data_IF_560875845985
#
_entry.id   IF_560875845985
#
_cell.length_a   1.000
_cell.length_b   1.000
_cell.length_c   1.000
_cell.angle_alpha   90.00
_cell.angle_beta   90.00
_cell.angle_gamma   90.00
#
_symmetry.space_group_name_H-M   'P 1'
#
loop_
_entity.id
_entity.type
_entity.pdbx_description
1 polymer ?
#
# COMPACT_ATOMS: atom_id res chain seq x y z
N UNK A 1 19.34 -3.54 -5.60
CA UNK A 1 19.93 -3.34 -6.86
C UNK A 1 18.85 -2.27 -7.56
N UNK A 2 18.72 -0.76 -7.57
CA UNK A 2 17.80 0.22 -7.49
C UNK A 2 17.70 -0.13 -9.00
N UNK A 3 16.29 -0.26 -9.64
CA UNK A 3 16.24 -0.84 -11.25
C UNK A 3 16.23 0.69 -11.80
N UNK A 4 17.13 0.44 -12.71
CA UNK A 4 17.15 1.77 -13.90
C UNK A 4 15.93 2.01 -14.46
N UNK A 5 15.43 3.11 -14.65
CA UNK A 5 14.09 3.54 -15.60
C UNK A 5 14.21 2.30 -17.10
N UNK A 6 13.67 1.67 -17.23
CA UNK A 6 13.58 0.95 -18.73
C UNK A 6 14.67 -0.50 -18.45
N UNK A 7 14.81 -0.79 -17.64
CA UNK A 7 15.34 -2.35 -17.53
C UNK A 7 13.96 -3.65 -17.29
N UNK A 8 14.38 -4.67 -17.56
CA UNK A 8 13.17 -5.43 -17.44
C UNK A 8 13.39 -5.77 -15.38
N UNK A 9 12.25 -5.40 -15.12
CA UNK A 9 11.43 -5.76 -13.76
C UNK A 9 10.78 -7.11 -13.58
N UNK A 10 11.89 -7.99 -12.92
CA UNK A 10 11.65 -9.30 -12.40
C UNK A 10 12.65 -10.50 -13.65
N UNK A 11 11.94 -11.80 -13.37
CA UNK A 11 13.27 -12.98 -14.02
C UNK A 11 11.98 -13.75 -13.90
N UNK A 12 12.06 -14.32 -15.34
CA UNK A 12 10.98 -15.92 -15.58
C UNK A 12 11.75 -16.86 -14.74
N UNK A 13 11.29 -17.34 -14.25
CA UNK A 13 12.01 -18.68 -13.12
C UNK A 13 10.87 -19.64 -12.71
N UNK A 14 11.91 -20.51 -12.21
CA UNK A 14 10.65 -21.82 -11.35
C UNK A 14 10.33 -21.42 -9.84
N UNK A 15 9.46 -20.98 -9.26
CA UNK A 15 8.86 -20.94 -7.63
C UNK A 15 9.77 -22.03 -7.01
N UNK A 16 10.59 -21.75 -5.79
CA UNK A 16 10.58 -23.33 -5.01
C UNK A 16 9.44 -23.56 -4.84
N UNK A 17 9.29 -25.14 -4.26
CA UNK A 17 8.14 -26.19 -3.70
C UNK A 17 7.58 -25.34 -2.75
N UNK A 18 8.32 -25.10 -1.94
CA UNK A 18 7.82 -24.87 -0.70
C UNK A 18 7.62 -23.19 -0.40
N UNK A 19 7.09 -22.62 -1.59
CA UNK A 19 6.68 -21.26 -1.37
C UNK A 19 5.59 -21.22 -0.41
N UNK A 20 5.67 -20.34 1.04
CA UNK A 20 4.11 -19.88 1.33
C UNK A 20 3.76 -18.78 0.24
N UNK A 21 2.42 -19.14 0.79
CA UNK A 21 1.11 -18.56 -0.28
C UNK A 21 0.45 -17.58 0.48
N UNK A 22 0.47 -16.26 -0.61
CA UNK A 22 -0.18 -14.95 0.37
C UNK A 22 -1.66 -14.99 -0.61
N UNK A 23 -2.44 -14.57 -0.14
CA UNK A 23 -3.94 -14.62 -1.14
C UNK A 23 -4.63 -12.86 -0.23
N UNK A 24 -3.71 -12.31 0.17
CA UNK A 24 -4.02 -11.13 0.37
C UNK A 24 -2.80 -10.08 0.81
N UNK A 25 -2.77 -8.75 0.63
CA UNK A 25 -1.82 -7.98 1.38
C UNK A 25 -1.47 -7.98 2.53
N UNK A 26 -2.23 -8.34 3.48
CA UNK A 26 -2.22 -8.59 4.88
C UNK A 26 -1.09 -10.01 4.85
N UNK A 27 -1.81 -10.91 4.58
CA UNK A 27 -0.93 -12.15 4.57
C UNK A 27 0.34 -11.77 4.26
N UNK A 28 1.20 -11.34 3.12
CA UNK A 28 2.18 -10.92 2.94
C UNK A 28 2.83 -9.69 3.73
N UNK A 29 2.00 -9.01 4.64
CA UNK A 29 2.59 -8.13 5.36
C UNK A 29 2.95 -9.06 6.87
N UNK A 30 2.15 -9.97 6.86
CA UNK A 30 2.14 -10.74 8.27
C UNK A 30 3.60 -11.75 8.12
N UNK A 31 3.54 -12.62 6.83
CA UNK A 31 5.16 -13.13 6.44
C UNK A 31 6.40 -12.48 6.22
N UNK A 32 5.92 -11.25 5.99
CA UNK A 32 7.90 -10.67 6.17
C UNK A 32 7.97 -10.18 7.09
N UNK A 33 6.02 -9.77 8.71
CA UNK A 33 7.22 -9.19 9.87
C UNK A 33 7.26 -10.72 10.22
N UNK A 34 7.24 -11.77 10.19
CA UNK A 34 7.79 -12.61 10.87
C UNK A 34 9.08 -13.75 10.28
N UNK A 35 9.74 -12.75 9.22
CA UNK A 35 11.13 -13.21 8.48
C UNK A 35 10.97 -13.67 7.78
N UNK A 36 9.89 -13.92 6.79
CA UNK A 36 9.82 -14.28 5.15
C UNK A 36 10.43 -13.62 4.57
N UNK A 37 11.11 -13.69 3.44
CA UNK A 37 11.15 -12.77 2.39
C UNK A 37 11.07 -13.11 1.07
N UNK A 38 10.53 -14.33 0.66
CA UNK A 38 10.09 -14.93 -0.23
C UNK A 38 8.84 -15.65 -0.48
N UNK A 39 7.72 -15.13 -1.28
CA UNK A 39 6.49 -15.53 -1.28
C UNK A 39 5.94 -15.47 -2.34
N UNK A 40 4.85 -16.66 -2.35
CA UNK A 40 4.36 -16.39 -3.74
C UNK A 40 2.62 -16.28 -3.71
N UNK A 41 2.16 -14.95 -4.20
CA UNK A 41 1.48 -14.16 -4.40
C UNK A 41 0.08 -15.36 -5.37
N UNK A 42 -1.01 -15.28 -4.55
CA UNK A 42 -2.13 -15.31 -5.48
C UNK A 42 -3.67 -15.11 -5.27
N UNK A 43 -3.62 -13.38 -4.88
CA UNK A 43 -4.87 -12.77 -4.82
C UNK A 43 -3.85 -11.18 -3.78
N UNK A 44 -4.87 -10.26 -3.66
CA UNK A 44 -4.38 -9.02 -3.04
C UNK A 44 -4.45 -8.16 -4.21
N UNK A 45 -4.01 -6.49 -3.30
CA UNK A 45 -3.76 -5.67 -4.06
C UNK A 45 -2.49 -5.47 -5.03
N UNK A 46 -1.60 -5.65 -4.05
CA UNK A 46 -0.11 -6.30 -4.41
C UNK A 46 -0.06 -7.23 -5.91
N UNK A 47 -0.55 -8.62 -5.76
CA UNK A 47 -1.42 -9.30 -7.01
C UNK A 47 -1.64 -8.79 -8.40
N UNK A 48 -2.86 -8.00 -8.18
CA UNK A 48 -3.53 -6.99 -8.83
C UNK A 48 -2.09 -5.89 -9.71
N UNK A 49 -1.53 -5.73 -8.84
CA UNK A 49 -0.40 -4.07 -9.12
C UNK A 49 0.44 -4.75 -9.82
N UNK A 50 1.05 -6.09 -9.48
CA UNK A 50 2.00 -6.77 -10.74
C UNK A 50 1.68 -7.90 -11.62
N UNK A 51 -0.01 -7.64 -11.92
CA UNK A 51 -0.40 -8.04 -13.11
C UNK A 51 -0.62 -9.40 -13.29
N UNK A 52 -0.82 -9.70 -12.11
CA UNK A 52 -1.18 -11.39 -11.62
C UNK A 52 -2.46 -12.01 -12.50
N UNK A 53 -1.92 -13.38 -12.49
CA UNK A 53 -3.04 -13.95 -13.50
C UNK A 53 -3.19 -15.17 -13.08
N UNK A 54 -4.60 -15.78 -12.48
CA UNK A 54 -4.32 -17.49 -12.26
C UNK A 54 -4.70 -18.12 -13.01
N UNK A 55 -4.16 -17.99 -14.46
CA UNK A 55 -3.93 -18.55 -15.31
C UNK A 55 -2.36 -19.48 -15.60
N UNK A 56 -2.52 -20.89 -15.27
CA UNK A 56 -1.48 -21.72 -15.27
C UNK A 56 -0.31 -21.83 -16.47
N UNK A 57 -1.25 -20.83 -17.57
CA UNK A 57 -0.42 -20.95 -19.22
C UNK A 57 0.46 -19.14 -18.31
N UNK A 58 0.65 -18.83 -17.50
CA UNK A 58 1.57 -17.86 -17.46
C UNK A 58 2.98 -18.25 -16.56
N UNK A 59 4.02 -17.93 -17.50
CA UNK A 59 5.44 -18.23 -16.80
C UNK A 59 5.62 -17.41 -15.93
N UNK A 60 5.91 -18.27 -14.74
CA UNK A 60 6.32 -17.92 -13.21
C UNK A 60 7.73 -16.77 -13.02
N UNK A 61 6.97 -15.37 -12.85
CA UNK A 61 7.78 -14.49 -12.50
C UNK A 61 8.24 -14.09 -10.81
N UNK A 62 9.55 -13.96 -10.73
CA UNK A 62 10.35 -13.27 -9.77
C UNK A 62 10.27 -12.05 -9.40
N UNK A 63 9.72 -11.31 -8.74
CA UNK A 63 9.65 -9.76 -8.86
C UNK A 63 10.19 -9.37 -7.36
N UNK A 64 11.57 -8.66 -7.42
CA UNK A 64 12.17 -8.01 -6.02
C UNK A 64 10.89 -6.79 -6.09
N UNK A 65 10.29 -6.41 -4.59
CA UNK A 65 9.41 -5.16 -4.11
C UNK A 65 10.20 -4.61 -3.05
N UNK A 66 9.66 -3.64 -2.75
CA UNK A 66 10.03 -2.36 -1.75
C UNK A 66 9.21 -2.99 -0.37
N UNK A 67 9.10 -2.45 0.16
CA UNK A 67 7.71 -2.88 1.72
C UNK A 67 7.96 -1.54 2.06
N UNK A 68 7.20 -1.33 3.23
CA UNK A 68 6.97 -0.20 4.31
C UNK A 68 7.32 -1.13 5.05
N UNK A 69 8.03 -0.04 6.38
CA UNK A 69 8.31 -0.33 7.51
C UNK A 69 7.76 0.98 7.74
N UNK A 70 6.36 0.50 8.94
CA UNK A 70 5.34 1.07 9.62
C UNK A 70 5.52 1.40 11.30
N UNK A 71 6.42 2.06 11.21
CA UNK A 71 6.28 2.77 13.33
C UNK A 71 4.98 3.68 13.69
N UNK A 72 4.57 3.02 14.53
CA UNK A 72 3.40 4.22 14.84
C UNK A 72 2.93 4.10 16.75
N UNK A 73 2.29 5.02 17.10
CA UNK A 73 1.60 4.99 18.51
C UNK A 73 0.28 4.85 18.74
N UNK A 74 -0.31 3.78 19.52
CA UNK A 74 -1.70 4.33 19.35
C UNK A 74 -2.14 5.26 20.11
N UNK A 75 -3.06 6.19 20.17
CA UNK A 75 -3.95 7.26 20.74
C UNK A 75 -4.33 7.03 22.43
N UNK A 76 -3.66 5.42 22.12
CA UNK A 76 -4.01 5.49 24.21
C UNK A 76 -3.00 4.43 24.85
N UNK A 77 -1.75 4.29 24.52
CA UNK A 77 -0.31 3.72 24.52
C UNK A 77 0.57 4.26 23.68
N UNK A 78 1.68 4.64 24.38
CA UNK A 78 2.65 5.33 24.19
C UNK A 78 3.74 4.49 23.51
N UNK A 79 3.38 3.28 23.83
CA UNK A 79 5.04 2.42 23.02
C UNK A 79 4.48 2.34 21.14
N UNK A 80 5.93 2.60 20.76
CA UNK A 80 5.86 2.59 19.22
C UNK A 80 5.44 1.01 18.78
N UNK A 81 5.16 0.32 18.41
CA UNK A 81 5.22 -0.89 17.91
C UNK A 81 5.03 -0.83 16.18
N UNK A 82 5.91 -1.70 15.57
CA UNK A 82 6.31 -1.69 14.30
C UNK A 82 5.37 -3.30 13.84
N UNK A 83 5.13 -2.67 12.54
CA UNK A 83 4.58 -3.34 11.22
C UNK A 83 5.46 -3.25 9.61
N UNK A 84 5.37 -4.31 9.03
CA UNK A 84 5.56 -4.39 7.70
C UNK A 84 4.64 -4.59 6.92
N UNK A 85 4.41 -3.70 5.62
CA UNK A 85 2.76 -3.67 4.77
C UNK A 85 3.72 -3.35 3.70
N UNK A 86 3.09 -4.26 2.64
CA UNK A 86 3.37 -4.40 1.19
C UNK A 86 2.85 -3.59 0.21
N UNK A 87 1.57 -3.33 0.55
CA UNK A 87 0.61 -2.49 -0.06
C UNK A 87 0.37 -1.19 0.10
N UNK A 88 -0.43 -0.81 1.62
CA UNK A 88 -0.67 0.35 1.65
C UNK A 88 -1.33 0.45 3.18
N UNK A 89 -0.82 2.10 3.64
CA UNK A 89 -1.35 2.43 4.99
C UNK A 89 -2.34 3.44 4.74
N UNK A 90 -3.08 3.64 5.04
CA UNK A 90 -4.35 4.53 5.24
C UNK A 90 -4.73 5.09 6.52
N UNK A 91 -4.74 6.53 6.94
CA UNK A 91 -5.00 7.15 7.55
C UNK A 91 -6.38 7.74 7.66
N UNK A 92 -7.50 7.76 8.43
CA UNK A 92 -8.96 8.32 7.74
C UNK A 92 -9.02 8.70 9.57
N UNK A 93 -9.91 10.31 9.08
CA UNK A 93 -10.79 10.93 10.48
C UNK A 93 -11.67 9.85 11.06
N UNK A 94 -11.79 9.79 12.29
CA UNK A 94 -12.43 9.00 13.09
C UNK A 94 -13.90 9.34 13.16
N UNK A 95 -15.07 8.58 12.03
CA UNK A 95 -16.05 8.61 12.16
C UNK A 95 -16.89 7.12 12.41
N UNK A 96 -17.65 6.98 12.45
CA UNK A 96 -18.79 5.71 12.70
C UNK A 96 -19.19 5.21 11.01
N UNK A 97 -18.64 6.39 9.66
CA UNK A 97 -18.67 5.65 8.46
C UNK A 97 -17.70 5.27 7.85
N UNK A 98 -16.06 5.12 8.26
CA UNK A 98 -15.05 4.48 7.62
C UNK A 98 -14.01 6.01 7.24
N UNK A 99 -14.38 6.96 7.30
CA UNK A 99 -13.55 8.25 6.97
C UNK A 99 -13.48 8.97 5.72
N UNK A 100 -14.22 8.07 4.60
CA UNK A 100 -14.08 8.59 3.11
C UNK A 100 -14.82 9.89 2.76
N UNK A 101 -15.95 10.10 3.04
CA UNK A 101 -16.88 10.96 3.05
C UNK A 101 -16.55 12.21 3.53
N UNK A 102 -15.67 12.66 5.06
CA UNK A 102 -15.43 13.66 5.76
C UNK A 102 -14.22 13.66 6.36
N UNK A 103 -13.56 14.67 6.36
CA UNK A 103 -12.69 14.61 7.20
C UNK A 103 -10.96 14.48 6.54
N UNK A 104 -9.75 14.77 7.22
CA UNK A 104 -8.92 14.43 6.34
C UNK A 104 -8.36 12.96 6.38
N UNK A 105 -7.91 12.66 5.09
CA UNK A 105 -7.54 11.19 4.98
C UNK A 105 -5.98 11.37 4.27
N UNK A 106 -5.47 10.29 4.64
CA UNK A 106 -4.20 9.94 3.74
C UNK A 106 -4.17 8.46 3.56
N UNK A 107 -3.55 8.22 2.24
CA UNK A 107 -3.29 7.25 1.84
C UNK A 107 -1.88 7.17 1.58
N UNK A 108 -0.90 6.24 1.77
CA UNK A 108 0.79 6.10 1.01
C UNK A 108 0.16 4.30 0.84
N UNK A 109 0.78 4.26 -0.65
CA UNK A 109 0.69 3.48 -1.34
C UNK A 109 1.93 3.09 -1.84
N UNK A 110 2.65 1.92 -1.94
CA UNK A 110 3.38 1.00 -2.68
C UNK A 110 2.63 -0.25 -3.95
N UNK A 111 1.64 -0.52 -3.43
CA UNK A 111 0.61 -1.07 -4.80
C UNK A 111 -0.24 0.61 -5.44
N UNK A 112 -0.90 -0.32 -6.68
CA UNK A 112 -1.96 1.07 -7.39
C UNK A 112 -3.00 0.81 -6.53
N UNK A 113 -3.32 -0.55 -6.22
CA UNK A 113 -4.54 -0.58 -6.16
C UNK A 113 -5.01 -0.57 -4.78
N UNK A 114 -6.24 -0.47 -4.24
CA UNK A 114 -6.95 -0.65 -2.57
C UNK A 114 -8.23 -1.35 -3.04
N UNK A 115 -8.29 -2.63 -3.60
CA UNK A 115 -9.18 -3.20 -3.44
C UNK A 115 -9.30 -3.06 -4.98
N UNK A 116 -10.67 -2.56 -5.78
CA UNK A 116 -10.81 -1.87 -6.71
C UNK A 116 -10.82 -0.68 -7.30
N UNK A 117 -10.06 0.01 -6.27
CA UNK A 117 -9.89 1.74 -6.83
C UNK A 117 -8.23 1.53 -7.25
N UNK A 118 -8.03 1.71 -8.44
CA UNK A 118 -6.57 2.37 -8.43
C UNK A 118 -6.86 3.94 -7.96
N UNK A 119 -6.09 3.73 -6.99
CA UNK A 119 -5.28 4.78 -5.84
C UNK A 119 -3.98 4.91 -6.30
N UNK A 120 -3.25 4.98 -6.69
CA UNK A 120 -2.05 5.18 -7.15
C UNK A 120 -1.77 4.47 -8.63
N UNK A 121 -2.03 5.46 -9.85
CA UNK A 121 -1.75 4.85 -11.10
C UNK A 121 -0.87 4.91 -11.55
N UNK A 122 0.58 5.80 -10.83
CA UNK A 122 1.78 5.49 -11.30
C UNK A 122 3.23 4.97 -10.00
N UNK A 123 2.43 4.45 -9.14
CA UNK A 123 3.27 3.74 -8.10
C UNK A 123 4.27 2.31 -8.71
N UNK A 124 4.92 2.27 -8.18
CA UNK A 124 5.91 0.83 -9.04
C UNK A 124 6.29 0.65 -7.45
N UNK A 125 6.01 -0.77 -7.26
CA UNK A 125 6.30 -1.16 -5.87
C UNK A 125 8.14 -1.82 -5.80
N UNK A 126 8.55 -1.02 -6.78
CA UNK A 126 10.05 -1.44 -6.25
C UNK A 126 11.04 -0.44 -7.09
N UNK A 127 10.45 0.88 -6.65
CA UNK A 127 11.68 2.27 -7.74
C UNK A 127 12.12 3.03 -6.09
N UNK A 128 11.70 2.64 -4.43
CA UNK A 128 12.49 2.85 -3.45
C UNK A 128 11.74 4.16 -3.10
N UNK A 129 10.20 4.20 -3.18
CA UNK A 129 9.33 5.10 -3.01
C UNK A 129 7.78 4.37 -2.65
N UNK A 130 7.18 5.40 -2.16
CA UNK A 130 5.76 5.41 -2.13
C UNK A 130 5.09 6.42 -2.16
N UNK A 131 3.39 6.23 -2.51
CA UNK A 131 2.80 7.28 -3.39
C UNK A 131 2.04 7.81 -1.82
N UNK A 132 2.35 8.68 -2.07
CA UNK A 132 1.42 9.87 -0.29
C UNK A 132 0.28 10.37 -0.91
N UNK A 133 -0.78 9.97 -0.64
CA UNK A 133 -1.78 11.11 -1.60
C UNK A 133 -2.75 11.32 -0.17
N UNK A 134 -2.86 12.89 -0.34
CA UNK A 134 -3.62 13.40 1.04
C UNK A 134 -4.59 14.03 0.46
N UNK A 135 -6.12 13.93 1.29
CA UNK A 135 -7.17 14.30 0.88
C UNK A 135 -7.68 15.26 1.92
N UNK A 136 -7.60 16.98 1.52
CA UNK A 136 -8.41 17.86 2.19
C UNK A 136 -9.50 17.51 2.99
N UNK A 137 -9.86 18.13 3.78
CA UNK A 137 -11.25 18.18 5.15
C UNK A 137 -11.86 18.63 4.63
N UNK A 138 -11.55 20.29 3.45
CA UNK A 138 -12.85 20.66 2.73
C UNK A 138 -13.24 20.41 1.56
N UNK A 139 -12.76 18.94 1.31
CA UNK A 139 -13.00 18.48 0.07
C UNK A 139 -15.07 17.91 0.01
N UNK A 140 -15.64 18.12 -0.34
CA UNK A 140 -16.65 18.46 -0.04
C UNK A 140 -17.47 16.96 -0.04
N UNK A 141 -18.56 16.37 -0.27
CA UNK A 141 -18.72 14.93 -0.03
C UNK A 141 -19.02 14.55 -1.48
N UNK A 142 -19.96 15.42 -2.23
CA UNK A 142 -19.68 15.57 -3.46
C UNK A 142 -18.51 14.99 -4.70
N UNK A 143 -17.67 15.93 -4.23
CA UNK A 143 -16.62 15.86 -4.70
C UNK A 143 -15.84 13.97 -4.71
N UNK A 144 -15.94 14.12 -3.22
CA UNK A 144 -15.72 12.54 -2.92
C UNK A 144 -16.64 11.65 -3.61
N UNK A 145 -17.56 11.59 -3.99
CA UNK A 145 -17.99 10.81 -4.71
C UNK A 145 -17.50 10.31 -5.83
N UNK A 146 -17.18 11.77 -6.46
CA UNK A 146 -17.17 11.63 -8.09
C UNK A 146 -15.50 11.03 -8.02
N UNK A 147 -14.21 11.75 -7.34
CA UNK A 147 -13.33 11.07 -6.93
C UNK A 147 -13.53 9.76 -6.87
N UNK A 148 -14.28 8.86 -5.82
CA UNK A 148 -14.33 7.63 -6.22
C UNK A 148 -14.53 6.84 -6.64
N UNK A 149 -15.80 7.27 -7.25
CA UNK A 149 -16.14 7.32 -8.90
C UNK A 149 -14.71 6.84 -10.18
N UNK A 150 -14.12 8.22 -10.37
CA UNK A 150 -13.17 8.16 -10.99
C UNK A 150 -12.13 7.40 -10.41
N UNK A 151 -11.27 7.23 -9.39
CA UNK A 151 -10.91 5.80 -9.29
C UNK A 151 -10.93 4.43 -9.39
N UNK A 152 -11.44 3.84 -10.05
CA UNK A 152 -12.06 3.08 -10.38
C UNK A 152 -11.59 3.22 -11.67
N UNK A 153 -11.22 4.20 -12.34
CA UNK A 153 -10.32 4.08 -13.66
C UNK A 153 -9.00 4.68 -13.71
N UNK A 154 -8.38 5.20 -12.56
CA UNK A 154 -7.27 5.85 -12.22
C UNK A 154 -7.39 7.17 -12.67
N UNK A 155 -8.51 7.76 -12.76
CA UNK A 155 -8.48 9.06 -14.15
C UNK A 155 -9.44 9.85 -12.43
N UNK A 156 -8.91 10.21 -10.92
CA UNK A 156 -9.50 10.96 -10.11
C UNK A 156 -8.19 12.08 -9.78
N UNK A 157 -7.11 12.19 -10.17
CA UNK A 157 -5.99 12.95 -10.43
C UNK A 157 -6.19 14.06 -12.20
N UNK A 158 -5.36 15.17 -11.71
CA UNK A 158 -5.09 15.63 -10.68
C UNK A 158 -6.72 16.57 -10.02
N UNK A 159 -6.49 16.50 -8.90
CA UNK A 159 -7.59 17.12 -7.98
C UNK A 159 -7.57 18.49 -7.34
N UNK A 160 -8.07 19.39 -6.76
CA UNK A 160 -7.47 20.91 -6.38
C UNK A 160 -7.55 20.23 -4.92
N UNK A 161 -8.31 19.57 -4.13
CA UNK A 161 -8.22 18.65 -2.59
C UNK A 161 -7.69 17.41 -2.34
N UNK A 162 -6.76 16.99 -3.31
CA UNK A 162 -6.18 16.01 -3.65
C UNK A 162 -4.47 16.14 -3.59
N UNK A 163 -3.86 16.40 -3.03
CA UNK A 163 -2.33 16.00 -2.66
C UNK A 163 -1.41 14.97 -2.88
N UNK A 164 -0.55 14.73 -4.34
CA UNK A 164 0.14 13.57 -4.27
C UNK A 164 1.73 13.92 -3.81
N UNK A 165 2.32 13.15 -3.51
CA UNK A 165 3.49 13.15 -3.64
C UNK A 165 4.54 11.61 -3.31
N UNK A 166 5.28 11.45 -3.91
CA UNK A 166 6.15 10.36 -4.25
C UNK A 166 7.32 9.94 -3.33
N UNK A 167 7.55 9.64 -2.01
CA UNK A 167 8.95 10.08 -0.85
C UNK A 167 9.45 8.24 -0.82
N UNK A 168 10.28 8.69 -0.28
CA UNK A 168 10.69 6.89 0.58
C UNK A 168 10.82 7.22 2.24
N UNK A 169 10.12 8.35 2.61
CA UNK A 169 10.01 8.56 3.84
C UNK A 169 8.55 9.53 4.07
N UNK A 170 7.89 8.94 5.02
CA UNK A 170 6.61 9.73 5.33
C UNK A 170 6.37 9.67 7.01
N UNK A 171 5.93 10.41 7.23
CA UNK A 171 6.09 10.92 8.63
C UNK A 171 4.38 11.70 9.09
N UNK A 172 3.18 11.53 9.69
CA UNK A 172 2.54 12.07 10.53
C UNK A 172 2.11 11.91 11.58
N UNK A 173 1.65 13.17 12.01
CA UNK A 173 1.78 13.61 13.53
C UNK A 173 0.43 14.12 13.65
N UNK A 174 -0.69 14.26 14.89
CA UNK A 174 -1.70 15.21 14.86
C UNK A 174 -2.93 14.53 15.67
N UNK A 175 -4.17 14.84 15.13
CA UNK A 175 -5.65 14.35 15.79
C UNK A 175 -5.42 13.08 15.55
N UNK A 176 -6.38 12.80 16.40
CA UNK A 176 -6.48 10.80 16.60
C UNK A 176 -6.86 10.80 15.16
N UNK A 177 -6.64 9.85 13.95
CA UNK A 177 -6.61 9.16 12.81
C UNK A 177 -7.01 7.70 13.04
N UNK A 178 -8.07 7.20 12.67
CA UNK A 178 -8.11 5.39 12.57
C UNK A 178 -6.88 5.24 11.12
N UNK A 179 -6.34 3.98 12.10
CA UNK A 179 -5.29 3.13 11.01
C UNK A 179 -5.57 1.89 10.32
N UNK A 180 -5.18 1.52 8.75
CA UNK A 180 -5.08 0.48 8.64
C UNK A 180 -4.00 0.39 7.85
N UNK A 181 -3.76 -0.78 7.49
CA UNK A 181 -2.37 -1.42 7.44
C UNK A 181 -2.68 -2.80 6.68
N UNK A 182 -2.33 -2.82 5.10
CA UNK A 182 -3.06 -3.78 4.03
C UNK A 182 -4.11 -3.90 4.52
N UNK A 183 -5.50 -3.15 4.29
CA UNK A 183 -6.44 -3.55 5.01
C UNK A 183 -7.26 -4.21 6.46
N UNK A 184 -5.92 -4.36 7.08
CA UNK A 184 -6.11 -4.85 8.49
C UNK A 184 -6.49 -3.08 9.06
N UNK A 185 -7.65 -2.90 9.95
CA UNK A 185 -8.07 -1.90 10.93
C UNK A 185 -6.88 -1.92 11.82
N UNK A 186 -5.86 -1.11 12.28
CA UNK A 186 -5.47 -1.38 13.54
C UNK A 186 -5.65 -0.79 14.37
N UNK A 187 -6.21 0.57 14.28
CA UNK A 187 -6.88 1.12 15.44
C UNK A 187 -6.67 2.29 15.23
N UNK A 188 -6.93 3.52 16.44
CA UNK A 188 -6.72 4.76 16.84
C UNK A 188 -5.10 5.04 16.81
N UNK A 189 -4.54 6.10 16.03
CA UNK A 189 -3.15 6.61 16.18
C UNK A 189 -3.19 7.86 15.99
N UNK A 190 -2.10 8.45 16.73
CA UNK A 190 -1.77 9.60 16.73
C UNK A 190 -0.19 10.07 16.26
N UNK A 191 0.47 9.21 15.83
CA UNK A 191 2.11 9.11 15.23
C UNK A 191 2.05 8.06 14.22
N UNK A 192 2.04 8.29 13.45
CA UNK A 192 2.57 7.28 12.25
C UNK A 192 4.23 7.48 11.14
N UNK A 193 5.03 6.80 11.36
CA UNK A 193 6.39 6.97 10.35
C UNK A 193 6.21 5.61 9.26
N UNK A 194 6.87 6.02 8.17
CA UNK A 194 6.75 5.08 7.26
C UNK A 194 7.80 5.12 6.38
N UNK A 195 8.83 4.16 6.18
CA UNK A 195 9.83 4.06 5.73
C UNK A 195 10.13 3.11 4.64
N UNK A 196 10.72 3.53 3.45
CA UNK A 196 10.63 2.10 2.04
C UNK A 196 11.82 1.17 2.41
N UNK A 197 11.73 0.18 2.67
CA UNK A 197 12.88 -0.75 2.46
C UNK A 197 12.86 -1.22 1.31
N UNK A 198 14.19 -1.34 0.72
CA UNK A 198 14.16 -1.12 -0.17
C UNK A 198 14.91 -2.88 -0.80
N UNK A 199 14.27 -3.65 -1.67
CA UNK A 199 14.44 -5.09 -2.18
C UNK A 199 14.64 -5.62 -1.02
N UNK A 200 13.56 -5.76 -0.10
CA UNK A 200 13.14 -6.65 0.93
C UNK A 200 12.49 -7.64 0.80
N UNK A 201 12.14 -7.79 -0.30
CA UNK A 201 11.11 -9.33 -0.56
C UNK A 201 11.19 -9.69 -1.74
N UNK A 202 10.89 -11.14 -2.34
CA UNK A 202 10.70 -11.35 -3.04
C UNK A 202 9.09 -11.69 -3.59
N UNK A 203 8.41 -11.49 -4.58
CA UNK A 203 7.35 -12.13 -4.99
C UNK A 203 7.20 -13.24 -6.13
N UNK A 204 6.89 -14.01 -5.61
CA UNK A 204 5.87 -14.87 -7.48
C UNK A 204 5.05 -15.22 -7.42
N UNK A 205 4.65 -14.90 -9.12
CA UNK A 205 3.33 -14.69 -9.82
C UNK A 205 3.55 -15.98 -10.87
#
# INVERSE_FOLDING_TARGET
MTIRRGSDWGRLGTPPDDLLSARSDREIGEHLGNGLNTIRLCGGDMFATLGGSTSESTPSLELPIDVMQISFKHSRDSELKIRVASSHCVLRAINARGGWFRGSSVAVMNAQYLGKWDVAPRGHPNDGRVEVLEVDARMSVRQRMIARSRMQTGTHLPHPDISVKSVSEFTWSGSALTMWIDGAKIGVVQFVEIQVMKDFATLWI
#
